data_IF_998957056022
#
_entry.id   IF_998957056022
#
_cell.length_a   1.000
_cell.length_b   1.000
_cell.length_c   1.000
_cell.angle_alpha   90.00
_cell.angle_beta   90.00
_cell.angle_gamma   90.00
#
_symmetry.space_group_name_H-M   'P 1'
#
loop_
_entity.id
_entity.type
_entity.pdbx_description
1 polymer ?
#
# COMPACT_ATOMS: atom_id res chain seq x y z
N UNK A 1 -3.04 7.41 -35.54
CA UNK A 1 -4.83 7.94 -35.70
C UNK A 1 -4.57 8.60 -34.60
N UNK A 2 -4.69 9.58 -34.28
CA UNK A 2 -5.07 10.64 -32.95
C UNK A 2 -6.39 10.30 -32.72
N UNK A 3 -6.71 9.55 -31.61
CA UNK A 3 -8.49 8.99 -31.41
C UNK A 3 -8.93 10.32 -30.82
N UNK A 4 -9.82 10.90 -31.26
CA UNK A 4 -10.58 12.31 -30.58
C UNK A 4 -11.50 11.69 -29.82
N UNK A 5 -11.20 11.98 -28.42
CA UNK A 5 -12.27 12.28 -27.21
C UNK A 5 -13.26 13.10 -27.36
N UNK A 6 -14.61 12.91 -26.69
CA UNK A 6 -15.60 13.45 -26.30
C UNK A 6 -15.89 13.45 -24.64
N UNK A 7 -16.49 14.91 -24.52
CA UNK A 7 -17.04 15.08 -23.34
C UNK A 7 -17.77 13.93 -23.02
N UNK A 8 -17.77 13.55 -21.86
CA UNK A 8 -18.39 12.25 -21.00
C UNK A 8 -18.37 11.22 -21.48
N UNK A 9 -16.68 10.82 -22.46
CA UNK A 9 -16.87 9.46 -22.58
C UNK A 9 -15.91 9.14 -21.43
N UNK A 10 -15.91 7.61 -21.11
CA UNK A 10 -15.14 6.71 -20.16
C UNK A 10 -13.85 6.51 -21.04
N UNK A 11 -12.64 7.04 -20.61
CA UNK A 11 -11.19 6.36 -21.04
C UNK A 11 -11.07 5.82 -19.67
N UNK A 12 -9.47 4.62 -19.97
CA UNK A 12 -8.65 4.80 -19.23
C UNK A 12 -7.09 5.32 -18.93
N UNK A 13 -6.74 5.54 -18.04
CA UNK A 13 -5.33 6.38 -17.63
C UNK A 13 -4.24 5.38 -18.69
N UNK A 14 -3.19 5.61 -19.55
CA UNK A 14 -2.48 4.59 -19.74
C UNK A 14 -1.50 4.29 -18.63
N UNK A 15 -1.18 4.99 -17.95
CA UNK A 15 -0.30 5.02 -16.62
C UNK A 15 -1.14 4.42 -14.97
N UNK A 16 -1.70 4.80 -14.79
CA UNK A 16 -2.49 4.24 -13.99
C UNK A 16 -3.64 3.56 -13.84
N UNK A 17 -3.78 2.53 -15.18
CA UNK A 17 -5.03 1.46 -15.54
C UNK A 17 -6.04 1.76 -14.92
N UNK A 18 -6.54 3.50 -14.41
CA UNK A 18 -7.65 3.55 -13.54
C UNK A 18 -8.71 4.40 -14.52
N UNK A 19 -9.84 4.27 -14.84
CA UNK A 19 -11.47 4.12 -15.21
C UNK A 19 -11.37 5.88 -14.95
N UNK A 20 -11.68 6.77 -16.20
CA UNK A 20 -12.05 8.08 -15.88
C UNK A 20 -12.68 8.96 -16.71
N UNK A 21 -13.77 9.69 -16.63
CA UNK A 21 -14.50 10.09 -17.22
C UNK A 21 -14.21 11.86 -17.49
N UNK A 22 -14.27 11.77 -18.87
CA UNK A 22 -13.94 13.10 -19.43
C UNK A 22 -14.85 14.28 -19.39
N UNK A 23 -14.15 15.31 -18.47
CA UNK A 23 -15.15 16.40 -17.97
C UNK A 23 -15.01 18.07 -18.93
N UNK A 24 -14.01 18.30 -19.51
CA UNK A 24 -13.55 19.07 -20.84
C UNK A 24 -12.26 18.86 -21.48
N UNK A 25 -12.64 19.28 -22.85
CA UNK A 25 -11.35 19.31 -24.00
C UNK A 25 -10.88 20.69 -23.12
N UNK A 26 -9.09 20.89 -23.71
CA UNK A 26 -8.37 21.71 -23.18
C UNK A 26 -7.74 22.01 -24.20
N UNK A 27 -7.94 22.83 -25.11
CA UNK A 27 -7.24 23.10 -26.54
C UNK A 27 -7.44 21.52 -27.31
N UNK A 28 -6.33 21.14 -28.08
CA UNK A 28 -5.87 20.32 -28.88
C UNK A 28 -5.65 18.96 -28.65
N UNK A 29 -4.49 19.07 -27.24
CA UNK A 29 -3.79 18.60 -26.56
C UNK A 29 -3.97 17.95 -25.33
N UNK A 30 -4.71 18.24 -24.43
CA UNK A 30 -5.17 18.51 -23.01
C UNK A 30 -6.44 18.27 -22.76
N UNK A 31 -7.27 17.70 -21.72
CA UNK A 31 -8.40 17.36 -21.49
C UNK A 31 -8.62 17.30 -20.28
N UNK A 32 -9.25 17.45 -19.51
CA UNK A 32 -9.58 17.68 -17.87
C UNK A 32 -10.31 16.28 -17.63
N UNK A 33 -10.03 15.47 -17.09
CA UNK A 33 -10.56 14.27 -16.69
C UNK A 33 -10.71 14.05 -15.03
N UNK A 34 -12.07 13.31 -14.81
CA UNK A 34 -12.44 12.74 -13.31
C UNK A 34 -12.47 11.67 -13.15
N UNK A 35 -11.93 11.56 -12.07
CA UNK A 35 -11.48 10.17 -11.94
C UNK A 35 -12.82 9.06 -10.94
N UNK A 36 -12.88 7.90 -10.63
CA UNK A 36 -13.63 6.83 -10.28
C UNK A 36 -13.82 7.86 -8.29
N UNK A 37 -12.91 7.56 -7.99
CA UNK A 37 -12.54 8.72 -6.79
C UNK A 37 -13.08 10.33 -7.11
N UNK A 38 -13.23 10.80 -7.94
CA UNK A 38 -13.75 11.75 -8.03
C UNK A 38 -12.56 13.35 -7.88
N UNK A 39 -11.52 12.60 -7.98
CA UNK A 39 -10.50 13.80 -8.53
C UNK A 39 -10.33 14.27 -9.64
N UNK A 40 -10.33 15.88 -9.85
CA UNK A 40 -9.93 16.36 -11.45
C UNK A 40 -8.83 16.35 -11.48
N UNK A 41 -8.04 16.19 -12.90
CA UNK A 41 -6.49 15.61 -13.53
C UNK A 41 -6.43 16.78 -14.92
N UNK A 42 -5.74 17.15 -15.01
CA UNK A 42 -5.09 17.33 -16.95
C UNK A 42 -4.49 16.65 -17.48
N UNK A 43 -4.45 15.96 -18.28
CA UNK A 43 -3.97 14.80 -19.21
C UNK A 43 -3.44 15.01 -20.49
N UNK A 44 -2.87 15.03 -21.06
CA UNK A 44 -2.53 14.69 -22.65
C UNK A 44 -3.12 13.74 -23.26
N UNK A 45 -4.26 13.90 -24.19
CA UNK A 45 -5.11 12.87 -25.04
C UNK A 45 -4.29 11.59 -25.75
N UNK A 46 -2.81 11.72 -25.10
CA UNK A 46 -1.94 10.40 -25.74
C UNK A 46 -1.53 9.70 -24.83
N UNK A 47 -2.47 10.33 -23.32
CA UNK A 47 -1.91 9.29 -22.38
C UNK A 47 -3.65 8.48 -21.82
N UNK A 48 -4.48 8.98 -22.85
CA UNK A 48 -5.71 8.37 -22.47
C UNK A 48 -5.94 7.06 -23.41
N UNK A 49 -6.77 5.93 -23.41
CA UNK A 49 -7.20 5.01 -24.00
C UNK A 49 -8.60 4.89 -23.92
N UNK A 50 -8.79 4.39 -24.96
CA UNK A 50 -10.64 4.70 -24.99
C UNK A 50 -11.24 3.21 -24.34
N UNK A 51 -12.30 3.15 -24.01
CA UNK A 51 -13.16 2.27 -23.15
C UNK A 51 -14.17 1.64 -24.05
N UNK A 52 -13.37 0.46 -24.38
CA UNK A 52 -14.65 0.06 -25.29
C UNK A 52 -15.64 -1.06 -24.44
N UNK A 53 -16.66 -0.51 -24.04
CA UNK A 53 -17.83 -1.55 -23.10
C UNK A 53 -18.22 -3.33 -23.42
N UNK A 54 -18.34 -3.16 -25.18
CA UNK A 54 -18.44 -4.62 -25.63
C UNK A 54 -16.99 -5.28 -25.36
N UNK A 55 -16.16 -5.35 -24.76
CA UNK A 55 -14.63 -5.82 -24.56
C UNK A 55 -14.44 -6.12 -23.00
N UNK A 56 -15.34 -4.92 -22.21
CA UNK A 56 -15.05 -5.13 -20.53
C UNK A 56 -15.93 -6.35 -20.36
N UNK A 57 -16.03 -7.53 -20.10
CA UNK A 57 -16.36 -8.71 -19.71
C UNK A 57 -15.76 -9.52 -19.68
N UNK A 58 -15.65 -10.29 -19.00
CA UNK A 58 -15.47 -11.65 -18.22
C UNK A 58 -14.89 -12.42 -19.14
N UNK A 59 -15.75 -12.74 -20.47
CA UNK A 59 -15.87 -13.47 -21.22
C UNK A 59 -15.16 -13.34 -22.64
N UNK A 60 -14.72 -11.72 -22.62
CA UNK A 60 -13.48 -11.41 -23.54
C UNK A 60 -11.93 -12.11 -23.50
N UNK A 61 -11.65 -12.54 -22.60
CA UNK A 61 -10.45 -12.91 -22.09
C UNK A 61 -11.07 -14.70 -22.60
N UNK A 62 -10.26 -15.02 -23.63
CA UNK A 62 -10.74 -16.50 -23.92
C UNK A 62 -10.61 -17.49 -23.10
N UNK A 63 -11.44 -18.42 -22.72
CA UNK A 63 -10.99 -19.76 -21.82
C UNK A 63 -9.99 -20.69 -21.69
N UNK A 64 -8.43 -20.44 -22.36
CA UNK A 64 -7.55 -21.03 -21.90
C UNK A 64 -6.71 -20.46 -21.48
N UNK A 65 -6.50 -20.19 -20.48
CA UNK A 65 -5.25 -19.80 -19.73
C UNK A 65 -4.51 -20.89 -19.18
N UNK A 66 -3.26 -21.15 -19.79
CA UNK A 66 -2.05 -22.39 -19.76
C UNK A 66 -1.85 -21.67 -18.37
N UNK A 67 -1.84 -21.97 -17.14
CA UNK A 67 -1.33 -21.66 -16.28
C UNK A 67 -0.45 -22.31 -15.90
N UNK A 68 1.29 -21.12 -16.15
CA UNK A 68 2.59 -22.07 -15.56
C UNK A 68 2.08 -22.17 -13.92
N UNK A 69 2.74 -22.82 -13.80
CA UNK A 69 2.35 -23.48 -11.80
C UNK A 69 3.04 -22.97 -11.02
N UNK A 70 3.61 -21.85 -11.38
CA UNK A 70 4.07 -20.76 -11.11
C UNK A 70 3.15 -19.05 -10.89
N UNK A 71 2.30 -19.22 -11.50
CA UNK A 71 1.48 -18.00 -11.28
C UNK A 71 -0.19 -18.12 -10.88
N UNK A 72 -0.02 -19.75 -10.20
CA UNK A 72 -1.33 -19.46 -9.35
C UNK A 72 -1.50 -18.64 -8.43
N UNK A 73 -2.09 -17.73 -7.70
CA UNK A 73 -1.83 -17.03 -6.97
C UNK A 73 -2.51 -17.86 -5.67
N UNK A 74 -1.71 -18.89 -5.08
CA UNK A 74 -2.40 -19.07 -4.00
C UNK A 74 -3.19 -18.31 -3.40
N UNK A 75 -4.30 -18.48 -3.38
CA UNK A 75 -5.74 -17.75 -2.84
C UNK A 75 -5.35 -17.85 -1.00
N UNK A 76 -4.43 -17.26 -0.70
CA UNK A 76 -4.72 -17.26 0.93
C UNK A 76 -5.61 -16.49 1.57
N UNK A 77 -6.84 -17.19 1.28
CA UNK A 77 -8.39 -16.96 2.60
C UNK A 77 -7.19 -16.42 3.53
N UNK A 78 -7.24 -15.20 4.08
CA UNK A 78 -7.01 -14.95 5.35
C UNK A 78 -7.69 -15.50 6.74
N UNK A 79 -6.54 -15.99 6.86
CA UNK A 79 -6.04 -16.63 7.79
C UNK A 79 -5.12 -15.90 8.30
N UNK A 80 -6.15 -15.25 9.33
CA UNK A 80 -5.56 -14.36 10.59
C UNK A 80 -4.50 -15.22 11.40
N UNK A 81 -3.37 -16.17 10.40
CA UNK A 81 -2.06 -16.92 10.92
C UNK A 81 -0.75 -16.10 10.61
N UNK A 82 -0.73 -14.85 11.80
CA UNK A 82 0.69 -14.81 12.34
C UNK A 82 0.75 -14.65 13.70
N UNK A 83 1.18 -15.85 14.12
CA UNK A 83 1.96 -15.89 15.20
C UNK A 83 3.45 -15.22 14.38
N UNK A 84 3.47 -14.19 14.18
CA UNK A 84 4.74 -13.38 13.86
C UNK A 84 6.16 -13.82 14.77
N UNK A 85 6.54 -15.29 14.90
CA UNK A 85 7.36 -15.75 15.39
C UNK A 85 8.88 -15.72 14.59
N UNK A 86 9.64 -15.08 14.73
CA UNK A 86 11.12 -14.93 14.01
C UNK A 86 11.81 -16.48 13.97
N UNK A 87 12.79 -17.04 13.62
CA UNK A 87 13.45 -18.20 13.89
C UNK A 87 13.61 -18.70 15.11
N UNK A 88 13.86 -17.89 15.85
CA UNK A 88 14.04 -18.20 17.30
C UNK A 88 13.18 -17.54 18.25
N UNK A 89 11.64 -17.74 17.60
CA UNK A 89 10.30 -17.65 18.63
C UNK A 89 9.76 -16.50 18.85
N UNK A 90 10.46 -15.27 18.55
CA UNK A 90 10.27 -13.85 19.10
C UNK A 90 9.26 -13.03 18.04
N UNK A 91 8.22 -12.56 19.05
CA UNK A 91 7.28 -11.46 17.91
C UNK A 91 7.76 -10.36 17.24
N UNK A 92 7.96 -10.53 15.98
CA UNK A 92 8.22 -9.49 14.97
C UNK A 92 7.27 -8.76 14.63
N UNK A 93 7.22 -7.10 14.81
CA UNK A 93 6.31 -6.22 14.11
C UNK A 93 7.33 -5.43 12.76
N UNK A 94 6.63 -6.04 11.72
CA UNK A 94 7.14 -4.97 10.67
C UNK A 94 6.13 -3.75 10.35
N UNK A 95 7.02 -2.25 10.32
CA UNK A 95 6.26 -1.48 9.98
C UNK A 95 6.38 -0.70 8.27
N UNK A 96 6.88 -1.55 7.71
CA UNK A 96 7.32 -1.21 6.41
C UNK A 96 5.41 -0.57 6.16
N UNK A 97 5.64 0.54 5.14
CA UNK A 97 3.93 0.74 4.84
C UNK A 97 3.12 -0.10 3.86
N UNK A 98 4.14 -0.68 2.80
CA UNK A 98 4.07 -1.79 2.08
C UNK A 98 3.36 -2.85 2.56
N UNK A 99 3.41 -3.24 3.95
CA UNK A 99 2.87 -4.75 5.06
C UNK A 99 1.50 -3.85 5.10
N UNK A 100 1.05 -2.60 5.39
CA UNK A 100 0.02 -2.06 6.02
C UNK A 100 -0.91 -1.85 5.36
N UNK A 101 -0.22 -0.83 4.01
CA UNK A 101 -1.63 -0.40 3.03
C UNK A 101 -1.04 -0.85 1.72
N UNK A 102 -1.87 -0.71 0.83
CA UNK A 102 -1.38 -0.80 -1.07
C UNK A 102 -1.05 0.46 -1.87
N UNK A 103 -2.13 1.44 -0.64
CA UNK A 103 -2.67 3.06 -1.39
C UNK A 103 -1.51 3.73 -0.89
N UNK A 104 -0.49 3.85 -0.17
CA UNK A 104 0.44 4.65 0.34
C UNK A 104 1.18 5.99 -0.79
N UNK A 105 1.25 5.39 -1.62
CA UNK A 105 1.37 6.44 -3.16
C UNK A 105 1.39 8.06 -3.03
N UNK A 106 -0.24 7.89 -2.38
CA UNK A 106 -1.14 9.54 -2.53
C UNK A 106 -0.81 10.25 -1.23
N UNK A 107 -0.23 9.12 -0.07
CA UNK A 107 -0.22 9.90 1.23
C UNK A 107 1.02 10.65 1.50
N UNK A 108 0.63 12.08 2.93
CA UNK A 108 1.80 12.28 2.97
C UNK A 108 2.68 11.64 4.02
N UNK A 109 3.42 12.04 4.03
CA UNK A 109 4.61 11.30 4.81
C UNK A 109 4.01 11.43 6.42
N UNK A 110 3.96 12.21 6.71
CA UNK A 110 3.02 12.30 8.01
C UNK A 110 1.73 11.22 8.08
N UNK A 111 1.31 11.39 7.20
CA UNK A 111 0.08 10.39 7.65
C UNK A 111 0.84 8.92 7.41
N UNK A 112 1.45 8.46 6.80
CA UNK A 112 2.29 7.19 6.69
C UNK A 112 2.98 6.66 8.19
N UNK A 113 3.74 7.61 8.37
CA UNK A 113 4.10 7.40 9.67
C UNK A 113 2.73 7.67 10.36
N UNK A 114 2.10 7.96 10.57
CA UNK A 114 1.10 7.94 11.84
C UNK A 114 0.10 6.70 11.58
N UNK A 115 -0.36 6.31 10.31
CA UNK A 115 -0.67 4.71 10.29
C UNK A 115 0.16 3.36 10.74
N UNK A 116 1.94 3.90 10.36
CA UNK A 116 2.75 2.59 11.06
C UNK A 116 2.77 3.19 12.85
N UNK A 117 2.85 4.30 13.01
CA UNK A 117 2.28 4.11 14.92
C UNK A 117 1.28 3.55 15.08
N UNK A 118 0.17 4.10 15.16
CA UNK A 118 -1.15 3.14 15.20
C UNK A 118 -0.51 1.47 15.23
N UNK A 119 -0.68 1.36 13.90
CA UNK A 119 0.08 -0.64 13.85
C UNK A 119 1.00 -0.97 14.88
N UNK A 120 1.54 0.48 15.46
CA UNK A 120 2.85 -0.31 16.27
C UNK A 120 2.61 -0.20 17.46
N UNK A 121 1.02 0.18 18.27
CA UNK A 121 0.83 0.65 19.18
C UNK A 121 0.40 -0.89 19.63
N UNK A 122 -1.21 -0.87 18.57
CA UNK A 122 -1.71 -1.99 18.74
C UNK A 122 -1.02 -3.02 18.76
N UNK A 123 -0.11 -3.43 18.10
CA UNK A 123 0.72 -4.68 18.07
C UNK A 123 1.63 -5.30 19.42
N UNK A 124 2.39 -3.61 20.10
CA UNK A 124 2.56 -3.95 21.10
C UNK A 124 1.44 -4.19 22.27
N UNK A 125 0.48 -3.28 22.42
CA UNK A 125 -0.69 -4.22 22.84
C UNK A 125 -0.90 -5.26 23.24
N UNK A 126 -1.38 -5.70 21.82
CA UNK A 126 -1.54 -7.25 21.80
C UNK A 126 -0.62 -8.43 22.23
N UNK A 127 0.99 -7.61 22.14
CA UNK A 127 2.01 -8.82 23.09
C UNK A 127 2.04 -8.81 24.27
N UNK A 128 1.66 -7.74 24.91
CA UNK A 128 1.86 -7.21 26.30
C UNK A 128 0.79 -7.87 27.12
N UNK A 129 -0.78 -7.85 25.84
CA UNK A 129 -1.84 -8.95 26.25
C UNK A 129 -1.68 -10.85 26.41
N UNK A 130 -0.96 -11.24 25.40
CA UNK A 130 -0.66 -12.24 25.50
C UNK A 130 0.86 -12.43 26.21
N UNK A 131 1.41 -11.89 26.89
CA UNK A 131 2.39 -12.09 27.60
C UNK A 131 3.57 -12.31 27.33
N UNK A 132 4.08 -12.35 26.18
CA UNK A 132 5.15 -12.09 25.58
C UNK A 132 6.60 -11.73 25.99
N UNK A 133 7.58 -11.78 26.07
CA UNK A 133 8.78 -11.94 27.41
C UNK A 133 9.53 -10.95 26.15
N UNK A 134 9.61 -10.90 24.77
CA UNK A 134 10.79 -10.07 23.74
C UNK A 134 9.61 -9.74 22.57
N UNK A 135 9.86 -8.71 21.82
CA UNK A 135 9.34 -8.42 20.43
C UNK A 135 10.61 -7.75 19.44
N UNK A 136 10.86 -7.27 18.42
CA UNK A 136 11.18 -6.96 17.29
C UNK A 136 10.70 -5.96 16.74
N UNK A 137 10.74 -5.08 16.70
CA UNK A 137 9.98 -3.74 15.75
C UNK A 137 10.86 -3.84 14.18
N UNK A 138 10.49 -3.78 13.05
CA UNK A 138 11.11 -3.32 12.50
C UNK A 138 10.93 -2.43 11.33
N UNK A 139 11.48 -0.61 11.32
CA UNK A 139 11.42 0.67 11.14
C UNK A 139 12.10 0.95 9.58
N UNK A 140 13.20 0.12 9.76
CA UNK A 140 13.97 0.27 8.48
C UNK A 140 14.97 1.55 9.28
N UNK A 141 16.26 1.50 8.08
CA UNK A 141 17.26 2.65 8.18
C UNK A 141 17.00 3.49 8.02
N UNK A 142 16.79 4.36 7.19
CA UNK A 142 16.54 5.78 6.10
C UNK A 142 16.38 6.79 7.40
N UNK A 143 15.92 8.13 7.56
CA UNK A 143 16.17 8.83 8.08
C UNK A 143 16.07 9.63 9.73
N UNK A 144 15.51 7.66 10.16
CA UNK A 144 15.30 7.67 11.78
C UNK A 144 14.37 8.58 12.01
N UNK A 145 12.77 9.07 11.47
CA UNK A 145 11.66 9.69 11.51
C UNK A 145 11.12 8.74 12.70
N UNK A 146 11.09 7.45 11.33
CA UNK A 146 10.00 6.17 12.48
C UNK A 146 10.91 5.65 13.98
N UNK A 147 11.94 5.62 13.33
CA UNK A 147 12.86 4.94 14.56
C UNK A 147 12.97 6.18 15.98
N UNK A 148 12.76 7.15 16.10
CA UNK A 148 12.59 8.27 16.92
C UNK A 148 11.50 7.95 17.29
N UNK A 149 10.26 7.86 16.54
CA UNK A 149 9.00 7.81 16.94
C UNK A 149 8.31 6.49 17.64
N UNK A 150 9.05 5.41 17.57
CA UNK A 150 8.91 4.07 17.67
C UNK A 150 9.58 4.30 19.36
N UNK A 151 10.76 4.74 19.50
CA UNK A 151 11.61 5.28 20.61
C UNK A 151 10.47 5.68 21.94
N UNK A 152 10.43 7.31 21.51
CA UNK A 152 8.96 7.51 21.73
C UNK A 152 7.52 6.59 22.36
N UNK A 153 7.50 6.60 21.53
CA UNK A 153 6.21 5.49 22.19
C UNK A 153 6.69 4.42 23.35
N UNK A 154 7.83 3.92 22.79
CA UNK A 154 8.27 2.79 23.67
C UNK A 154 8.84 3.04 25.30
N UNK A 155 9.48 4.40 25.26
CA UNK A 155 9.46 5.32 26.25
C UNK A 155 8.17 5.45 27.18
N UNK A 156 6.94 6.03 26.17
CA UNK A 156 5.94 6.03 27.05
C UNK A 156 4.97 4.65 27.74
N UNK A 157 5.75 3.72 27.45
CA UNK A 157 4.88 2.48 28.44
C UNK A 157 6.50 2.02 29.11
N UNK A 158 7.34 2.68 29.07
CA UNK A 158 8.57 2.41 30.59
C UNK A 158 9.06 1.29 30.08
N UNK A 159 9.35 0.73 28.62
CA UNK A 159 9.53 -0.31 28.36
C UNK A 159 11.53 -0.09 27.67
N UNK A 160 12.22 -1.29 28.30
CA UNK A 160 13.36 -1.16 27.89
C UNK A 160 13.46 -1.47 26.48
N UNK A 161 14.61 -1.26 25.59
CA UNK A 161 14.75 -1.45 23.99
C UNK A 161 16.33 -1.51 24.23
N UNK A 162 16.79 -2.20 22.97
CA UNK A 162 18.25 -1.94 22.50
C UNK A 162 17.92 -1.57 20.81
N UNK A 163 18.77 -1.21 20.32
CA UNK A 163 18.95 -1.17 18.59
C UNK A 163 19.61 -1.83 18.22
N UNK A 164 19.15 -2.75 17.13
CA UNK A 164 19.89 -3.77 16.14
C UNK A 164 21.24 -2.77 15.60
N UNK A 165 22.55 -3.30 15.69
CA UNK A 165 23.90 -2.87 15.04
C UNK A 165 23.65 -2.32 13.61
N UNK A 166 22.49 -2.99 12.80
CA UNK A 166 22.39 -1.94 11.31
C UNK A 166 21.34 -0.96 11.82
N UNK A 167 21.19 -0.43 12.82
CA UNK A 167 19.92 0.94 13.54
C UNK A 167 18.74 0.49 12.34
N UNK A 168 18.24 -0.65 11.93
CA UNK A 168 17.10 -0.72 10.98
C UNK A 168 15.91 -1.40 11.60
N UNK A 169 16.14 -1.76 12.74
CA UNK A 169 15.26 -2.50 13.99
C UNK A 169 15.52 -1.77 15.64
N UNK A 170 14.77 -2.26 16.01
CA UNK A 170 14.36 -1.93 17.51
C UNK A 170 14.34 -3.49 18.16
N UNK A 171 14.56 -3.78 19.20
CA UNK A 171 14.05 -5.23 20.34
C UNK A 171 14.00 -4.87 21.31
N UNK A 172 12.70 -4.95 21.78
CA UNK A 172 12.08 -4.36 22.94
C UNK A 172 11.99 -6.16 24.14
N UNK A 173 11.66 -5.34 25.19
CA UNK A 173 11.48 -6.43 26.37
C UNK A 173 10.27 -5.82 26.90
N UNK A 174 9.26 -6.74 26.96
CA UNK A 174 7.87 -6.25 27.73
C UNK A 174 8.06 -7.08 29.30
#
# INVERSE_FOLDING_TARGET
MLKIFNIGERVVLKKERTKATILLNIGDKKVKIKDEDGFEYIISNSDLLPLDTSTDNSQSYGNQFDVKEDDIPKKAIKKLKLNKTDSSGRVKIDLHIEQLTNYYHHMQNSEIVKIQMEYCKKELDLAMFKAKHSLKIVHGIGEGVLKSEVHKLLKMYNLSFFESNNGGSTEVML
#
